data_IF_220996897057
#
_entry.id   IF_220996897057
#
_cell.length_a   1.000
_cell.length_b   1.000
_cell.length_c   1.000
_cell.angle_alpha   90.00
_cell.angle_beta   90.00
_cell.angle_gamma   90.00
#
_symmetry.space_group_name_H-M   'P 1'
#
loop_
_entity.id
_entity.type
_entity.pdbx_description
1 polymer ?
#
# COMPACT_ATOMS: atom_id res chain seq x y z
N UNK A 1 16.34 5.51 1.51
CA UNK A 1 15.83 5.06 -0.15
C UNK A 1 14.23 4.94 0.45
N UNK A 2 13.92 4.96 -1.54
CA UNK A 2 12.45 5.55 -1.18
C UNK A 2 11.87 4.31 -2.01
N UNK A 3 10.55 3.67 -1.13
CA UNK A 3 9.87 2.48 -1.13
C UNK A 3 8.68 2.98 -1.88
N UNK A 4 8.19 2.04 -2.67
CA UNK A 4 7.11 2.43 -3.14
C UNK A 4 6.56 1.04 -3.18
N UNK A 5 5.56 0.76 -2.22
CA UNK A 5 4.42 -0.43 -1.91
C UNK A 5 3.00 -0.59 -2.32
N UNK A 6 2.66 -1.43 -3.02
CA UNK A 6 1.71 -1.76 -3.25
C UNK A 6 0.63 -2.19 -2.25
N UNK A 7 -0.20 -1.40 -2.07
CA UNK A 7 -1.64 -1.97 -1.21
C UNK A 7 -2.48 -3.37 -1.64
N UNK A 8 -3.10 -3.16 -2.04
CA UNK A 8 -4.45 -4.82 -2.28
C UNK A 8 -3.43 -5.29 -2.75
N UNK A 9 -3.68 -6.79 -1.53
CA UNK A 9 -3.19 -8.17 -1.65
C UNK A 9 -1.63 -8.24 -1.40
N UNK A 10 -1.37 -6.72 -0.19
CA UNK A 10 0.26 -6.92 -0.18
C UNK A 10 0.32 -6.67 1.27
N UNK A 11 -0.09 -5.41 1.57
CA UNK A 11 -0.41 -5.23 3.46
C UNK A 11 -1.65 -5.57 3.99
N UNK A 12 -2.85 -5.75 2.70
CA UNK A 12 -3.98 -6.32 3.41
C UNK A 12 -5.22 -7.56 1.96
N UNK A 13 -5.75 -7.96 2.59
CA UNK A 13 -6.69 -8.37 1.56
C UNK A 13 -7.87 -8.30 0.80
N UNK A 14 -7.98 -7.72 -0.32
CA UNK A 14 -9.28 -7.66 -1.17
C UNK A 14 -9.58 -8.87 -2.09
N UNK A 15 -11.14 -8.61 -1.68
CA UNK A 15 -11.35 -9.31 -2.68
C UNK A 15 -12.49 -8.27 -3.65
N UNK A 16 -11.44 -8.45 -5.13
CA UNK A 16 -12.26 -8.06 -6.07
C UNK A 16 -11.78 -6.41 -6.12
N UNK A 17 -12.82 -5.91 -6.25
CA UNK A 17 -12.55 -4.30 -5.88
C UNK A 17 -14.04 -4.28 -4.63
N UNK A 18 -13.76 -4.88 -4.00
CA UNK A 18 -14.42 -5.08 -2.69
C UNK A 18 -13.51 -3.90 -1.64
N UNK A 19 -13.08 -3.07 -1.96
CA UNK A 19 -12.07 -2.22 -1.11
C UNK A 19 -12.29 -1.63 0.26
N UNK A 20 -14.06 -1.41 0.91
CA UNK A 20 -14.41 -1.16 1.60
C UNK A 20 -14.51 -2.34 2.79
N UNK A 21 -14.57 -3.79 2.34
CA UNK A 21 -13.95 -4.64 2.96
C UNK A 21 -12.35 -5.36 3.47
N UNK A 22 -11.63 -4.31 2.86
CA UNK A 22 -10.15 -5.19 2.96
C UNK A 22 -9.63 -4.99 4.24
N UNK A 23 -9.35 -6.65 4.59
CA UNK A 23 -8.82 -6.48 5.39
C UNK A 23 -7.35 -6.44 5.97
N UNK A 24 -6.84 -6.02 7.00
CA UNK A 24 -5.20 -5.74 7.20
C UNK A 24 -4.49 -6.97 6.98
N UNK A 25 -2.93 -7.29 6.70
CA UNK A 25 -2.29 -8.21 6.91
C UNK A 25 -1.05 -7.53 8.16
N UNK A 26 -1.33 -7.97 9.01
CA UNK A 26 -0.53 -6.86 10.15
C UNK A 26 1.05 -7.44 10.32
N UNK A 27 1.29 -8.56 9.95
CA UNK A 27 2.86 -9.17 9.87
C UNK A 27 3.58 -8.12 8.63
N UNK A 28 2.74 -7.65 7.58
CA UNK A 28 3.28 -7.14 6.78
C UNK A 28 3.57 -5.70 6.91
N UNK A 29 2.33 -5.02 7.31
CA UNK A 29 2.13 -3.58 7.49
C UNK A 29 3.76 -3.55 8.77
N UNK A 30 4.00 -4.36 9.36
CA UNK A 30 5.17 -4.46 10.80
C UNK A 30 6.42 -4.31 9.76
N UNK A 31 6.40 -5.45 8.73
CA UNK A 31 7.66 -5.26 8.02
C UNK A 31 7.72 -4.01 7.14
N UNK A 32 6.67 -3.15 6.40
CA UNK A 32 6.66 -1.80 6.08
C UNK A 32 7.34 -0.85 6.97
N UNK A 33 6.45 -1.06 8.37
CA UNK A 33 6.77 -0.12 9.31
C UNK A 33 8.20 0.02 9.78
N UNK A 34 8.74 -1.04 9.76
CA UNK A 34 10.44 -1.17 9.92
C UNK A 34 11.17 -0.73 9.52
N UNK A 35 10.89 -0.68 7.53
CA UNK A 35 11.59 -0.15 6.78
C UNK A 35 11.71 1.18 7.52
N UNK A 36 10.23 1.70 7.16
CA UNK A 36 10.12 3.40 7.67
C UNK A 36 11.20 3.54 8.92
N UNK A 37 10.58 2.98 9.80
CA UNK A 37 11.91 3.48 11.03
C UNK A 37 13.15 3.49 10.87
N UNK A 38 13.62 2.63 10.05
CA UNK A 38 15.41 2.36 9.30
C UNK A 38 15.50 3.73 8.53
N UNK A 39 14.50 4.61 8.48
CA UNK A 39 14.62 6.09 7.54
C UNK A 39 14.70 5.83 6.19
N UNK A 40 13.66 5.04 5.60
CA UNK A 40 13.50 4.88 3.99
C UNK A 40 12.09 5.86 4.21
N UNK A 41 11.92 6.41 2.98
CA UNK A 41 10.89 6.90 2.75
C UNK A 41 9.85 6.20 2.03
N UNK A 42 8.62 5.97 2.80
CA UNK A 42 7.47 4.88 2.14
C UNK A 42 6.28 5.49 1.78
N UNK A 43 6.01 5.03 0.60
CA UNK A 43 5.06 5.74 0.05
C UNK A 43 4.06 4.70 -0.79
N UNK A 44 3.10 4.71 -0.52
CA UNK A 44 1.43 3.65 -0.51
C UNK A 44 1.24 3.99 -2.11
N UNK A 45 0.45 3.07 -3.00
CA UNK A 45 0.21 3.35 -4.31
C UNK A 45 -0.94 2.05 -4.30
N UNK A 46 -1.88 2.57 -4.79
CA UNK A 46 -2.77 1.78 -5.43
C UNK A 46 -3.40 2.20 -6.98
N UNK A 47 -4.22 1.14 -7.30
CA UNK A 47 -4.60 1.46 -8.87
C UNK A 47 -6.24 1.26 -8.37
N UNK A 48 -6.61 1.42 -7.52
CA UNK A 48 -8.17 1.65 -6.98
C UNK A 48 -8.68 2.64 -7.95
N UNK A 49 -9.52 2.65 -8.37
CA UNK A 49 -10.48 3.13 -9.10
C UNK A 49 -9.51 3.67 -10.93
N UNK A 50 -8.72 3.22 -10.72
CA UNK A 50 -8.35 3.41 -12.34
C UNK A 50 -9.10 2.98 -13.42
N UNK A 51 -9.96 2.02 -13.14
CA UNK A 51 -10.24 1.98 -14.28
C UNK A 51 -12.24 1.94 -14.11
N UNK A 52 -12.94 2.18 -13.02
CA UNK A 52 -13.80 3.06 -12.17
C UNK A 52 -14.66 3.89 -12.45
N UNK A 53 -12.77 4.97 -12.06
CA UNK A 53 -13.23 6.49 -12.50
C UNK A 53 -13.65 7.40 -11.15
N UNK A 54 -13.75 6.13 -9.95
CA UNK A 54 -14.65 6.30 -8.45
C UNK A 54 -13.34 6.59 -8.09
N UNK A 55 -13.25 7.80 -6.95
CA UNK A 55 -12.32 8.50 -5.99
C UNK A 55 -12.01 7.48 -4.87
N UNK A 56 -11.06 6.90 -4.95
CA UNK A 56 -11.21 6.10 -3.57
C UNK A 56 -10.34 6.32 -2.55
N UNK A 57 -9.58 7.50 -2.63
CA UNK A 57 -8.30 8.37 -1.67
C UNK A 57 -8.53 8.47 -0.46
N UNK A 58 -9.82 8.67 -0.33
CA UNK A 58 -10.07 8.93 1.22
C UNK A 58 -10.02 8.04 1.76
N UNK A 59 -11.39 6.89 1.27
CA UNK A 59 -10.94 5.43 1.94
C UNK A 59 -10.15 4.85 1.88
N UNK A 60 -8.75 4.74 1.30
CA UNK A 60 -7.50 4.39 1.53
C UNK A 60 -6.76 4.79 2.36
N UNK A 61 -7.23 6.06 2.31
CA UNK A 61 -6.13 6.79 3.43
C UNK A 61 -6.39 6.71 5.04
N UNK A 62 -7.98 6.36 4.83
CA UNK A 62 -8.51 6.15 6.38
C UNK A 62 -8.02 4.84 6.65
N UNK A 63 -7.77 3.66 5.62
CA UNK A 63 -7.77 2.64 6.13
C UNK A 63 -6.12 2.02 6.42
N UNK A 64 -5.28 2.92 5.89
CA UNK A 64 -3.81 3.00 5.94
C UNK A 64 -3.42 3.62 7.66
N UNK A 65 -4.19 4.76 8.26
CA UNK A 65 -4.44 4.99 9.39
C UNK A 65 -4.66 4.15 10.23
N UNK A 66 -6.18 3.41 9.96
CA UNK A 66 -7.24 2.77 10.83
C UNK A 66 -5.69 1.46 11.33
N UNK A 67 -4.71 1.10 10.05
CA UNK A 67 -4.29 -0.13 10.58
C UNK A 67 -2.71 0.33 11.03
N UNK A 68 -2.63 1.61 11.44
CA UNK A 68 -1.33 1.84 12.11
C UNK A 68 -0.11 1.44 11.06
N UNK A 69 -0.74 1.85 9.43
CA UNK A 69 0.60 2.00 8.91
C UNK A 69 0.90 3.39 9.01
N UNK A 70 2.57 3.42 8.57
CA UNK A 70 3.25 4.43 8.59
C UNK A 70 3.96 4.59 7.40
N UNK A 71 3.34 5.78 6.77
CA UNK A 71 4.09 6.37 5.44
C UNK A 71 3.97 7.82 5.27
N UNK A 72 4.78 8.07 4.01
CA UNK A 72 4.97 9.31 4.03
C UNK A 72 4.11 10.63 2.66
N UNK A 73 3.89 9.41 1.54
CA UNK A 73 2.64 9.69 0.63
C UNK A 73 1.76 8.53 0.53
N UNK A 74 0.77 8.91 -0.48
CA UNK A 74 -0.13 7.85 -0.88
C UNK A 74 -0.30 8.52 -2.37
N UNK A 75 -0.51 7.65 -2.99
CA UNK A 75 -1.31 7.79 -4.41
C UNK A 75 -2.36 6.77 -5.37
N UNK A 76 -3.08 7.31 -4.90
CA UNK A 76 -4.19 6.41 -5.25
C UNK A 76 -5.02 6.50 -6.94
N UNK A 77 -5.19 5.19 -7.78
CA UNK A 77 -5.98 5.66 -9.36
C UNK A 77 -4.82 5.96 -10.32
N UNK A 78 -3.24 5.36 -9.58
CA UNK A 78 -2.15 6.24 -10.65
C UNK A 78 -1.17 5.37 -10.34
N UNK A 79 -0.24 4.43 -11.40
CA UNK A 79 0.79 4.10 -10.77
C UNK A 79 2.31 5.19 -10.57
N UNK A 80 2.94 5.09 -9.04
CA UNK A 80 4.16 6.32 -9.25
C UNK A 80 5.14 6.02 -10.17
N UNK A 81 6.16 6.73 -10.07
CA UNK A 81 7.62 6.19 -10.36
C UNK A 81 7.75 5.77 -9.03
N UNK A 82 9.43 4.76 -9.19
CA UNK A 82 9.74 3.82 -8.27
C UNK A 82 10.98 3.58 -8.62
N UNK A 83 12.17 3.86 -7.53
CA UNK A 83 12.93 3.04 -6.79
C UNK A 83 13.39 1.48 -6.99
N UNK A 84 11.76 1.36 -5.71
CA UNK A 84 12.15 -0.22 -5.62
C UNK A 84 10.60 -0.13 -5.31
N UNK A 85 10.08 -0.99 -5.98
CA UNK A 85 8.28 -1.40 -5.86
C UNK A 85 7.83 -2.59 -5.16
N UNK A 86 7.83 -2.72 -3.73
CA UNK A 86 7.22 -3.67 -3.18
C UNK A 86 5.73 -4.08 -3.66
N UNK A 87 5.51 -5.40 -4.11
CA UNK A 87 4.41 -5.70 -4.93
C UNK A 87 4.00 -7.12 -4.27
N UNK A 88 3.10 -7.82 -4.72
CA UNK A 88 3.21 -9.11 -5.04
C UNK A 88 3.23 -9.93 -6.22
N UNK A 89 3.67 -9.06 -7.57
CA UNK A 89 4.27 -9.50 -8.70
C UNK A 89 5.76 -8.86 -8.69
N UNK A 90 6.34 -7.54 -8.46
CA UNK A 90 7.71 -7.73 -8.72
C UNK A 90 8.55 -8.12 -7.43
N UNK A 91 8.30 -7.61 -7.01
CA UNK A 91 9.37 -7.99 -5.17
C UNK A 91 8.40 -8.79 -4.02
N UNK A 92 7.88 -9.68 -4.02
CA UNK A 92 7.10 -10.18 -2.72
C UNK A 92 7.42 -9.63 -1.21
N UNK A 93 6.29 -9.27 -0.74
CA UNK A 93 6.58 -8.76 0.96
C UNK A 93 7.04 -10.10 1.80
N UNK A 94 6.89 -10.87 1.58
CA UNK A 94 7.63 -12.48 2.01
C UNK A 94 9.09 -12.24 2.20
N UNK A 95 9.33 -11.56 1.23
CA UNK A 95 10.92 -11.66 0.60
C UNK A 95 11.93 -10.43 1.82
N UNK A 96 10.98 -9.94 2.44
CA UNK A 96 11.39 -8.37 2.90
C UNK A 96 12.28 -9.53 4.34
#
# INVERSE_FOLDING_TARGET
MNIYVDIDNTICKTQGMDYADSTPIKENINKINKLYNEGNEINYWSARGSVSKIDFYDLTHNQLKQWGCKFHSLSVGEKPPYDLLICDKTLRIEEI
#
